data_IF_250223113004
#
_entry.id   IF_250223113004
#
_cell.length_a   1.000
_cell.length_b   1.000
_cell.length_c   1.000
_cell.angle_alpha   90.00
_cell.angle_beta   90.00
_cell.angle_gamma   90.00
#
_symmetry.space_group_name_H-M   'P 1'
#
loop_
_entity.id
_entity.type
_entity.pdbx_description
1 polymer ?
#
# COMPACT_ATOMS: atom_id res chain seq x y z
N UNK A 1 -0.84 9.25 14.73
CA UNK A 1 -2.47 9.74 14.08
C UNK A 1 -2.70 10.29 15.41
N UNK A 2 -3.29 11.59 15.02
CA UNK A 2 -3.87 12.69 16.56
C UNK A 2 -5.60 11.75 16.41
N UNK A 3 -5.52 11.50 17.94
CA UNK A 3 -6.92 10.49 18.07
C UNK A 3 -7.95 11.52 18.65
N UNK A 4 -9.15 11.92 18.32
CA UNK A 4 -9.91 12.52 18.83
C UNK A 4 -10.49 12.14 20.14
N UNK A 5 -10.11 12.55 21.38
CA UNK A 5 -10.63 12.47 22.48
C UNK A 5 -12.16 12.88 23.25
N UNK A 6 -12.80 12.51 24.26
CA UNK A 6 -14.16 13.51 24.77
C UNK A 6 -13.52 12.78 26.64
N UNK A 7 -13.54 13.56 27.29
CA UNK A 7 -13.29 13.95 28.63
C UNK A 7 -15.59 14.20 28.89
N UNK A 8 -15.85 13.00 29.41
CA UNK A 8 -17.31 13.49 30.12
C UNK A 8 -16.98 14.30 31.72
N UNK A 9 -15.65 13.99 32.34
CA UNK A 9 -15.97 14.95 33.49
C UNK A 9 -15.66 16.29 33.31
N UNK A 10 -14.98 16.70 32.30
CA UNK A 10 -14.98 18.45 32.18
C UNK A 10 -15.99 18.75 31.26
N UNK A 11 -16.80 18.03 30.62
CA UNK A 11 -17.82 18.55 29.75
C UNK A 11 -18.90 19.40 30.21
N UNK A 12 -19.02 20.83 30.34
CA UNK A 12 -20.00 21.28 30.84
C UNK A 12 -21.40 21.51 29.74
N UNK A 13 -21.31 20.65 28.68
CA UNK A 13 -22.51 20.29 27.67
C UNK A 13 -22.99 21.63 27.05
N UNK A 14 -21.87 22.72 27.00
CA UNK A 14 -22.47 23.96 26.61
C UNK A 14 -22.58 23.89 24.89
N UNK A 15 -22.65 23.23 24.46
CA UNK A 15 -23.03 23.16 22.77
C UNK A 15 -21.94 23.49 21.79
N UNK A 16 -21.30 24.06 22.21
CA UNK A 16 -20.33 25.42 21.15
C UNK A 16 -19.56 24.22 20.94
N UNK A 17 -18.78 22.84 20.50
CA UNK A 17 -18.53 21.98 19.76
C UNK A 17 -19.41 21.62 18.59
N UNK A 18 -20.75 21.55 18.92
CA UNK A 18 -22.11 21.27 17.80
C UNK A 18 -21.97 22.22 16.80
N UNK A 19 -22.31 23.43 17.37
CA UNK A 19 -22.52 24.68 16.69
C UNK A 19 -21.74 24.98 15.68
N UNK A 20 -20.00 24.59 15.93
CA UNK A 20 -19.11 25.25 15.11
C UNK A 20 -18.62 23.87 14.06
N UNK A 21 -19.07 22.94 14.53
CA UNK A 21 -18.58 21.38 13.62
C UNK A 21 -19.53 21.74 11.74
N UNK A 22 -18.63 21.86 11.33
CA UNK A 22 -19.07 22.37 9.81
C UNK A 22 -19.32 20.53 9.17
N UNK A 23 -18.96 19.90 9.66
CA UNK A 23 -19.31 18.07 9.32
C UNK A 23 -20.94 17.62 9.91
N UNK A 24 -21.33 18.67 10.73
CA UNK A 24 -22.13 18.17 11.67
C UNK A 24 -22.35 16.71 12.43
N UNK A 25 -21.07 16.15 12.78
CA UNK A 25 -20.66 15.21 13.38
C UNK A 25 -20.31 15.19 14.70
N UNK A 26 -21.30 15.82 15.19
CA UNK A 26 -21.36 15.74 17.14
C UNK A 26 -23.03 15.70 17.56
N UNK A 27 -23.26 15.31 18.70
CA UNK A 27 -24.16 15.32 18.64
C UNK A 27 -24.53 15.26 20.24
N UNK A 28 -25.32 15.85 21.22
CA UNK A 28 -25.66 16.00 22.43
C UNK A 28 -26.14 14.76 23.13
N UNK A 29 -25.82 14.37 23.99
CA UNK A 29 -26.37 13.31 24.89
C UNK A 29 -26.57 13.99 26.40
N UNK A 30 -27.38 12.97 27.21
CA UNK A 30 -27.73 13.05 28.66
C UNK A 30 -26.29 13.68 29.23
N UNK A 31 -25.38 12.84 28.99
CA UNK A 31 -23.72 12.39 29.51
C UNK A 31 -22.44 12.64 28.99
N UNK A 32 -22.55 13.80 27.57
CA UNK A 32 -22.07 14.17 27.25
C UNK A 32 -21.95 14.40 25.87
N UNK A 33 -21.40 14.11 24.41
CA UNK A 33 -21.34 13.80 23.81
C UNK A 33 -21.10 12.98 22.54
N UNK A 34 -21.77 12.65 21.53
CA UNK A 34 -21.28 11.68 20.56
C UNK A 34 -20.38 11.95 19.48
N UNK A 35 -19.59 11.21 18.73
CA UNK A 35 -19.53 11.37 17.18
C UNK A 35 -19.61 10.00 16.17
N UNK A 36 -19.89 11.05 15.52
CA UNK A 36 -20.37 9.91 13.91
C UNK A 36 -19.30 9.81 13.11
N UNK A 37 -19.45 9.35 12.20
CA UNK A 37 -18.44 9.12 11.00
C UNK A 37 -18.37 9.74 10.24
N UNK A 38 -19.16 11.46 10.04
CA UNK A 38 -19.00 12.38 9.46
C UNK A 38 -17.73 13.00 9.88
N UNK A 39 -17.10 12.83 11.04
CA UNK A 39 -15.80 13.35 11.82
C UNK A 39 -14.61 13.75 10.73
N UNK A 40 -14.23 14.44 10.54
CA UNK A 40 -13.04 14.83 10.08
C UNK A 40 -11.55 14.98 10.37
N UNK A 41 -11.83 14.98 11.60
CA UNK A 41 -10.77 14.94 12.26
C UNK A 41 -10.11 16.47 12.43
N UNK A 42 -10.71 17.30 12.14
CA UNK A 42 -10.37 18.93 11.82
C UNK A 42 -10.09 19.79 13.00
N UNK A 43 -10.16 19.33 14.00
CA UNK A 43 -10.03 19.78 15.76
C UNK A 43 -10.75 21.33 15.60
N UNK A 44 -11.74 21.54 14.95
CA UNK A 44 -12.39 22.78 15.47
C UNK A 44 -13.20 22.74 16.99
N UNK A 45 -13.61 21.48 16.60
CA UNK A 45 -14.34 21.15 18.26
C UNK A 45 -13.30 21.33 19.17
N UNK A 46 -11.87 21.17 19.33
CA UNK A 46 -11.10 21.06 20.26
C UNK A 46 -10.64 22.59 20.13
N UNK A 47 -10.59 23.42 19.48
CA UNK A 47 -10.39 24.80 19.83
C UNK A 47 -11.65 25.51 20.35
N UNK A 48 -12.57 24.94 20.09
CA UNK A 48 -13.65 25.47 20.56
C UNK A 48 -13.89 25.25 21.85
N UNK A 49 -13.83 24.29 22.58
CA UNK A 49 -14.22 23.43 23.85
C UNK A 49 -13.03 24.05 24.66
N UNK A 50 -14.03 25.24 25.66
CA UNK A 50 -13.65 26.32 26.93
C UNK A 50 -12.69 25.17 27.78
N UNK A 51 -13.47 24.42 28.22
CA UNK A 51 -13.76 23.43 29.27
C UNK A 51 -12.48 22.41 28.87
N UNK A 52 -12.02 22.33 27.23
CA UNK A 52 -11.12 21.36 27.14
C UNK A 52 -11.63 19.83 27.13
N UNK A 53 -12.84 19.64 27.62
CA UNK A 53 -13.45 18.46 27.00
C UNK A 53 -13.13 17.73 26.15
N UNK A 54 -12.61 18.51 24.88
CA UNK A 54 -12.35 17.56 23.80
C UNK A 54 -10.87 17.87 23.29
N UNK A 55 -10.12 16.96 23.06
CA UNK A 55 -8.53 17.18 22.49
C UNK A 55 -7.79 15.95 21.74
N UNK A 56 -7.05 16.01 21.40
CA UNK A 56 -6.21 15.19 20.56
C UNK A 56 -5.44 14.62 21.59
N UNK A 57 -5.67 13.33 21.69
CA UNK A 57 -4.58 12.40 22.25
C UNK A 57 -3.57 12.17 21.46
N UNK A 58 -2.46 13.49 22.15
CA UNK A 58 -1.17 13.23 21.55
C UNK A 58 -0.78 11.77 21.74
N UNK A 59 -0.04 10.50 21.32
CA UNK A 59 0.38 9.49 21.58
C UNK A 59 1.88 10.40 21.55
N UNK A 60 1.97 10.17 23.51
CA UNK A 60 3.45 10.90 23.70
C UNK A 60 4.32 10.16 22.98
N UNK A 61 5.55 10.41 22.38
CA UNK A 61 6.35 9.79 21.94
C UNK A 61 5.86 8.70 20.33
N UNK A 62 6.48 9.18 19.29
CA UNK A 62 6.85 8.65 17.95
C UNK A 62 6.97 7.07 18.39
N UNK A 63 6.43 5.89 17.59
CA UNK A 63 6.87 4.66 17.45
C UNK A 63 8.69 4.94 17.75
N UNK A 64 9.01 4.02 18.93
CA UNK A 64 10.38 4.36 18.79
C UNK A 64 11.25 3.24 17.21
N UNK A 65 11.74 4.09 16.60
CA UNK A 65 11.90 3.73 15.03
C UNK A 65 13.04 2.84 14.91
N UNK A 66 13.46 2.85 16.46
CA UNK A 66 14.74 2.14 16.47
C UNK A 66 14.68 0.37 16.42
N UNK A 67 12.89 -0.13 16.52
CA UNK A 67 12.71 -1.38 16.84
C UNK A 67 12.19 -1.95 15.36
N UNK A 68 12.02 -1.10 14.63
CA UNK A 68 12.00 -0.93 13.09
C UNK A 68 12.96 -1.09 12.23
N UNK A 69 13.22 -2.50 11.41
CA UNK A 69 14.42 -2.09 10.65
C UNK A 69 14.08 -3.08 9.66
N UNK A 70 14.57 -3.30 8.24
CA UNK A 70 14.57 -3.83 7.37
C UNK A 70 13.43 -3.26 6.40
N UNK A 71 13.49 -3.53 4.76
CA UNK A 71 12.57 -3.50 3.77
C UNK A 71 11.54 -4.64 3.40
N UNK A 72 10.53 -4.51 3.57
CA UNK A 72 9.55 -5.91 3.58
C UNK A 72 9.04 -5.49 2.01
N UNK A 73 8.55 -6.47 1.33
CA UNK A 73 8.41 -6.44 -0.31
C UNK A 73 7.02 -7.17 -0.19
N UNK A 74 5.80 -6.37 -0.75
CA UNK A 74 5.24 -7.84 -1.07
C UNK A 74 5.02 -8.01 -2.12
N UNK A 75 5.58 -9.63 -2.33
CA UNK A 75 5.21 -10.57 -3.06
C UNK A 75 4.30 -10.62 -4.33
N UNK A 76 3.56 -10.41 -4.89
CA UNK A 76 2.72 -10.38 -5.71
C UNK A 76 2.67 -11.60 -6.91
N UNK A 77 1.53 -12.01 -6.32
CA UNK A 77 1.52 -13.31 -7.01
C UNK A 77 0.48 -13.89 -8.02
N UNK A 78 -0.63 -14.13 -9.26
CA UNK A 78 -0.99 -15.27 -9.33
C UNK A 78 -1.49 -16.10 -9.75
N UNK A 79 -1.35 -17.46 -9.60
CA UNK A 79 -1.80 -18.46 -9.62
C UNK A 79 -0.22 -19.39 -10.07
N UNK A 80 1.18 -18.72 -8.80
CA UNK A 80 1.70 -19.68 -9.00
C UNK A 80 2.86 -18.47 -10.04
N UNK A 81 2.31 -17.17 -10.79
CA UNK A 81 3.39 -16.23 -11.31
C UNK A 81 3.78 -15.43 -10.76
N UNK A 82 4.51 -14.68 -11.12
CA UNK A 82 4.83 -13.39 -9.93
C UNK A 82 5.15 -12.60 -10.90
N UNK A 83 4.29 -11.38 -10.40
CA UNK A 83 3.36 -10.20 -10.46
C UNK A 83 5.29 -9.36 -11.43
N UNK A 84 5.27 -8.98 -12.48
CA UNK A 84 6.50 -8.60 -12.96
C UNK A 84 7.07 -7.17 -11.68
N UNK A 85 6.55 -6.70 -11.25
CA UNK A 85 6.62 -4.87 -10.63
C UNK A 85 7.10 -5.93 -9.36
N UNK A 86 7.26 -6.70 -8.76
CA UNK A 86 7.85 -7.46 -7.68
C UNK A 86 9.50 -7.42 -7.58
N UNK A 87 10.02 -7.65 -8.67
CA UNK A 87 11.27 -7.48 -9.20
C UNK A 87 11.77 -6.11 -9.03
N UNK A 88 10.95 -5.37 -9.75
CA UNK A 88 11.18 -3.32 -10.07
C UNK A 88 11.00 -3.27 -8.00
N UNK A 89 10.15 -3.57 -7.23
CA UNK A 89 9.74 -3.28 -6.18
C UNK A 89 11.70 -3.83 -5.26
N UNK A 90 11.66 -5.12 -5.37
CA UNK A 90 13.12 -5.72 -4.69
C UNK A 90 14.45 -4.69 -5.05
N UNK A 91 14.57 -4.81 -6.88
CA UNK A 91 15.57 -4.02 -6.92
C UNK A 91 16.09 -2.28 -6.11
N UNK A 92 14.55 -1.54 -6.57
CA UNK A 92 14.30 -0.42 -5.20
C UNK A 92 14.71 -0.37 -4.12
N UNK A 93 14.11 -1.43 -3.35
CA UNK A 93 14.53 -1.97 -2.02
C UNK A 93 15.87 -2.25 -1.38
N UNK A 94 16.45 -2.52 -2.13
CA UNK A 94 17.93 -3.28 -2.13
C UNK A 94 18.43 -1.83 -2.53
N UNK A 95 18.52 -0.84 -3.38
CA UNK A 95 19.44 0.41 -3.36
C UNK A 95 18.45 1.31 -2.23
N UNK A 96 17.84 1.10 -1.75
CA UNK A 96 17.40 1.94 0.03
C UNK A 96 18.13 1.20 0.94
N UNK A 97 17.93 -0.21 1.20
CA UNK A 97 18.18 -0.72 1.79
C UNK A 97 19.87 -0.40 2.24
N UNK A 98 20.65 -0.42 1.25
CA UNK A 98 22.07 -0.06 1.23
C UNK A 98 22.81 1.21 1.88
N UNK A 99 21.63 2.12 1.84
CA UNK A 99 22.30 3.63 2.30
C UNK A 99 22.12 3.27 3.72
N UNK A 100 21.27 2.63 4.55
CA UNK A 100 20.99 2.52 6.18
C UNK A 100 21.26 1.33 6.70
N UNK A 101 21.84 -0.04 5.65
CA UNK A 101 22.46 -1.00 6.44
C UNK A 101 21.38 -1.82 6.46
N UNK A 102 20.02 -2.13 6.04
CA UNK A 102 18.97 -2.93 6.21
C UNK A 102 18.91 -3.74 5.52
N UNK A 103 18.06 -4.93 5.81
CA UNK A 103 18.38 -6.44 5.02
C UNK A 103 16.70 -6.41 4.08
N UNK A 104 16.21 -6.48 3.03
CA UNK A 104 15.56 -6.46 2.44
C UNK A 104 14.25 -8.42 2.57
N UNK A 105 13.23 -8.14 2.54
CA UNK A 105 12.36 -8.72 2.65
C UNK A 105 11.07 -8.95 2.13
N UNK A 106 11.23 -10.31 1.57
CA UNK A 106 9.45 -10.87 1.19
C UNK A 106 8.54 -11.26 1.59
N UNK A 107 7.40 -10.80 1.76
CA UNK A 107 5.88 -11.64 1.72
C UNK A 107 5.48 -11.72 0.66
N UNK A 108 4.86 -13.58 0.49
CA UNK A 108 4.32 -14.51 -0.36
C UNK A 108 3.10 -14.72 0.39
N UNK A 109 2.00 -14.62 0.01
CA UNK A 109 0.66 -15.50 0.33
C UNK A 109 0.00 -16.15 -0.75
N UNK A 110 -0.60 -17.26 -0.57
CA UNK A 110 -0.83 -18.46 -1.86
C UNK A 110 -1.65 -19.55 -1.36
N UNK A 111 -1.93 -20.51 -2.11
CA UNK A 111 -2.16 -21.52 -1.93
C UNK A 111 -1.06 -22.43 -2.42
N UNK A 112 -0.69 -23.45 -2.40
CA UNK A 112 -0.13 -24.86 -2.81
C UNK A 112 0.84 -24.41 -3.12
N UNK A 113 2.23 -24.97 -3.51
CA UNK A 113 3.18 -24.71 -3.94
C UNK A 113 4.00 -23.03 -4.06
N UNK A 114 3.41 -22.23 -2.89
CA UNK A 114 3.62 -21.16 -2.66
C UNK A 114 4.96 -21.01 -2.27
N UNK A 115 5.80 -21.83 -1.34
CA UNK A 115 6.86 -21.70 -0.98
C UNK A 115 7.57 -22.19 -2.19
N UNK A 116 7.36 -23.09 -2.69
CA UNK A 116 8.33 -23.62 -3.90
C UNK A 116 8.79 -22.40 -4.79
N UNK A 117 7.50 -21.43 -5.22
CA UNK A 117 7.51 -20.29 -6.13
C UNK A 117 8.33 -19.22 -5.35
N UNK A 118 8.27 -19.14 -4.55
CA UNK A 118 8.92 -18.11 -3.62
C UNK A 118 10.84 -18.48 -3.92
N UNK A 119 11.38 -19.54 -4.42
CA UNK A 119 12.40 -19.53 -4.44
C UNK A 119 12.75 -18.90 -5.55
N UNK A 120 11.79 -18.12 -6.50
CA UNK A 120 12.38 -17.62 -8.06
C UNK A 120 12.54 -15.95 -7.26
N UNK A 121 12.43 -15.51 -6.02
CA UNK A 121 13.07 -14.28 -5.56
C UNK A 121 14.24 -14.71 -4.68
N UNK A 122 14.85 -15.86 -4.45
CA UNK A 122 16.44 -15.70 -3.79
C UNK A 122 17.34 -15.26 -4.85
N UNK A 123 17.53 -15.45 -5.94
CA UNK A 123 18.72 -15.03 -6.96
C UNK A 123 18.57 -13.15 -6.92
N UNK A 124 17.38 -13.01 -6.80
CA UNK A 124 17.45 -11.33 -6.91
C UNK A 124 17.79 -10.23 -5.27
N UNK A 125 18.24 -11.07 -4.48
CA UNK A 125 19.36 -10.80 -3.37
C UNK A 125 17.89 -10.10 -2.29
N UNK A 126 17.12 -10.79 -2.15
CA UNK A 126 16.30 -10.75 -1.19
C UNK A 126 16.83 -11.41 0.35
N UNK A 127 17.17 -11.48 1.64
CA UNK A 127 17.24 -11.69 2.69
C UNK A 127 16.60 -13.16 3.00
N UNK A 128 15.41 -12.95 3.23
CA UNK A 128 14.30 -13.82 3.60
C UNK A 128 13.02 -13.56 2.91
N UNK A 129 12.50 -14.73 2.52
CA UNK A 129 11.05 -14.28 2.05
C UNK A 129 10.07 -15.59 3.02
N UNK A 130 9.45 -14.76 3.49
CA UNK A 130 8.07 -15.22 4.24
C UNK A 130 7.04 -15.82 4.01
N UNK A 131 6.28 -17.11 3.89
CA UNK A 131 5.52 -17.93 3.09
C UNK A 131 4.09 -18.12 3.77
N UNK A 132 3.04 -17.30 3.68
CA UNK A 132 1.82 -17.73 4.22
C UNK A 132 1.12 -18.53 2.83
N UNK A 133 1.04 -20.35 3.16
CA UNK A 133 0.39 -21.20 2.29
C UNK A 133 -0.63 -21.91 2.74
N UNK A 134 -1.87 -21.64 2.60
CA UNK A 134 -2.83 -22.47 2.75
C UNK A 134 -4.05 -22.14 1.68
N UNK A 135 -4.67 -22.99 1.36
CA UNK A 135 -6.04 -23.13 0.60
C UNK A 135 -7.17 -22.17 0.35
N UNK A 136 -7.36 -21.64 1.97
CA UNK A 136 -8.01 -20.85 2.15
C UNK A 136 -7.86 -19.18 1.42
N UNK A 137 -6.41 -19.23 0.85
CA UNK A 137 -6.22 -18.27 0.44
C UNK A 137 -6.19 -18.48 -1.07
N UNK A 138 -7.13 -19.06 -1.86
CA UNK A 138 -7.62 -19.32 -2.85
C UNK A 138 -8.14 -18.13 -3.65
N UNK A 139 -8.26 -17.65 -4.65
CA UNK A 139 -8.49 -16.30 -5.23
C UNK A 139 -8.48 -15.12 -4.22
N UNK A 140 -7.99 -14.32 -4.43
CA UNK A 140 -7.51 -13.01 -3.80
C UNK A 140 -8.63 -12.15 -2.80
N UNK A 141 -8.64 -12.34 -1.75
CA UNK A 141 -9.63 -12.03 -0.62
C UNK A 141 -8.80 -11.18 0.37
N UNK A 142 -9.14 -9.44 0.19
CA UNK A 142 -8.45 -8.51 0.92
C UNK A 142 -8.15 -8.45 1.93
N UNK A 143 -9.41 -9.17 2.86
CA UNK A 143 -9.11 -9.40 4.36
C UNK A 143 -7.98 -10.51 4.26
N UNK A 144 -8.34 -11.78 4.45
CA UNK A 144 -7.35 -13.01 4.28
C UNK A 144 -6.11 -12.58 4.36
N UNK A 145 -5.42 -11.65 3.28
CA UNK A 145 -4.40 -11.67 2.66
C UNK A 145 -3.58 -9.93 3.70
N UNK A 146 -4.96 -9.41 4.03
CA UNK A 146 -4.12 -8.51 4.51
C UNK A 146 -3.81 -9.11 6.64
N UNK A 147 -4.45 -10.01 6.98
CA UNK A 147 -5.00 -10.49 7.89
C UNK A 147 -3.53 -11.47 8.02
N UNK A 148 -2.22 -12.22 6.90
CA UNK A 148 -1.59 -12.74 7.07
C UNK A 148 -0.04 -11.56 6.63
N UNK A 149 -0.39 -10.82 6.02
CA UNK A 149 1.31 -9.88 5.80
C UNK A 149 1.22 -9.22 7.43
N UNK A 150 -0.34 -8.85 7.53
CA UNK A 150 -0.08 -7.70 8.87
C UNK A 150 0.60 -8.46 10.19
N UNK A 151 0.62 -10.06 9.82
CA UNK A 151 1.18 -11.34 11.37
C UNK A 151 2.47 -10.90 10.34
N UNK A 152 3.19 -11.02 9.49
CA UNK A 152 4.54 -11.02 9.36
C UNK A 152 4.42 -9.55 9.24
N UNK A 153 4.28 -8.39 9.28
CA UNK A 153 4.49 -7.05 9.58
C UNK A 153 4.81 -6.75 11.18
N UNK A 154 3.38 -7.49 11.79
CA UNK A 154 3.66 -7.74 13.56
C UNK A 154 4.82 -8.62 13.93
N UNK A 155 5.23 -9.20 13.50
CA UNK A 155 6.77 -10.38 13.67
C UNK A 155 8.04 -9.93 13.50
N UNK A 156 8.40 -9.02 12.14
CA UNK A 156 9.14 -9.35 11.56
C UNK A 156 9.48 -7.73 12.04
N UNK A 157 8.36 -6.56 12.14
CA UNK A 157 8.91 -4.97 12.70
C UNK A 157 9.36 -4.43 11.42
N UNK A 158 9.27 -4.71 10.16
CA UNK A 158 9.53 -3.67 8.89
C UNK A 158 9.80 -2.49 9.14
N UNK A 159 10.67 -1.56 8.92
CA UNK A 159 10.46 0.14 8.81
C UNK A 159 9.69 0.51 7.24
N UNK A 160 9.82 -0.30 6.51
CA UNK A 160 9.26 0.15 5.07
C UNK A 160 8.25 -0.78 4.76
N UNK A 161 7.03 -1.10 4.06
CA UNK A 161 6.73 -1.64 3.68
C UNK A 161 6.30 -1.44 2.08
N UNK A 162 6.97 -1.99 0.74
CA UNK A 162 6.20 -1.70 -0.87
C UNK A 162 5.55 -2.48 -1.17
N UNK A 163 4.97 -1.84 -1.86
CA UNK A 163 3.62 -2.96 -2.62
C UNK A 163 3.30 -2.51 -3.72
N UNK A 164 2.97 -3.05 -5.21
CA UNK A 164 3.05 -3.06 -5.72
C UNK A 164 1.91 -1.94 -6.44
N UNK A 165 1.92 -1.16 -7.51
CA UNK A 165 0.41 0.07 -7.72
C UNK A 165 -0.38 -0.53 -8.43
N UNK A 166 -0.45 -2.41 -8.41
CA UNK A 166 -1.53 -2.56 -9.23
C UNK A 166 -3.24 -3.25 -8.43
N UNK A 167 -4.01 -3.67 -9.52
CA UNK A 167 -5.30 -3.64 -8.56
C UNK A 167 -5.51 -4.58 -7.14
N UNK A 168 -4.60 -5.53 -6.92
CA UNK A 168 -4.30 -6.05 -5.82
C UNK A 168 -3.57 -5.32 -5.13
N UNK A 169 -3.03 -4.63 -4.90
CA UNK A 169 -1.88 -3.79 -3.87
C UNK A 169 -2.62 -3.04 -3.59
N UNK A 170 -3.38 -1.97 -4.57
CA UNK A 170 -4.23 -0.94 -4.48
C UNK A 170 -5.16 -1.18 -3.43
N UNK A 171 -5.46 -2.23 -3.01
CA UNK A 171 -6.74 -2.88 -2.39
C UNK A 171 -6.24 -3.26 -1.30
N UNK A 172 -4.92 -4.24 -0.74
CA UNK A 172 -4.42 -4.17 0.28
C UNK A 172 -3.27 -3.52 0.96
N UNK A 173 -2.75 -2.71 0.18
CA UNK A 173 -1.92 -1.59 1.36
C UNK A 173 -2.79 -0.45 2.14
N UNK A 174 -3.69 -0.20 1.16
CA UNK A 174 -4.54 0.72 2.20
C UNK A 174 -4.70 0.05 3.86
N UNK A 175 -5.50 -1.07 3.66
CA UNK A 175 -6.00 -1.82 4.54
C UNK A 175 -4.94 -2.18 5.53
N UNK A 176 -3.88 -2.34 4.87
CA UNK A 176 -2.43 -2.34 6.12
C UNK A 176 -2.30 -1.50 6.89
N UNK A 177 -1.86 -0.27 5.69
CA UNK A 177 -1.47 1.31 6.59
C UNK A 177 -2.84 1.25 7.80
N UNK A 178 -4.03 1.60 7.42
CA UNK A 178 -5.04 1.39 8.68
C UNK A 178 -4.91 0.94 9.83
N UNK A 179 -4.44 -0.47 9.73
CA UNK A 179 -4.30 -1.25 10.61
C UNK A 179 -3.48 -1.30 11.58
N UNK A 180 -1.96 -0.57 10.83
CA UNK A 180 -0.94 -0.45 11.37
C UNK A 180 -0.95 1.37 11.90
N UNK A 181 -2.07 1.85 11.64
CA UNK A 181 -2.38 3.01 12.00
C UNK A 181 -1.37 4.46 11.58
N UNK A 182 -0.39 3.93 10.53
CA UNK A 182 0.34 4.53 9.48
C UNK A 182 -0.20 5.38 8.32
N UNK A 183 0.34 6.26 8.17
CA UNK A 183 0.77 6.56 6.42
C UNK A 183 0.89 5.56 5.53
N UNK A 184 0.14 6.18 4.34
CA UNK A 184 0.38 5.06 3.07
C UNK A 184 0.61 6.67 1.91
N UNK A 185 1.29 6.16 0.96
CA UNK A 185 1.65 7.27 0.10
C UNK A 185 1.72 6.02 -1.24
N UNK A 186 0.51 6.67 -2.27
CA UNK A 186 -0.18 5.57 -3.32
C UNK A 186 0.62 6.36 -4.74
N UNK A 187 0.73 4.97 -5.58
CA UNK A 187 1.75 5.50 -6.71
C UNK A 187 2.59 6.26 -6.61
N UNK A 188 3.76 5.96 -5.84
CA UNK A 188 5.08 6.52 -6.03
C UNK A 188 5.77 5.94 -7.17
N UNK A 189 6.61 7.19 -8.08
CA UNK A 189 7.30 7.07 -9.19
C UNK A 189 8.78 7.24 -8.67
N UNK A 190 9.24 8.10 -7.50
CA UNK A 190 10.45 7.50 -6.80
C UNK A 190 10.75 7.44 -5.56
N UNK A 191 11.57 6.70 -4.72
CA UNK A 191 11.65 6.79 -3.70
C UNK A 191 13.15 6.90 -3.17
N UNK A 192 13.12 8.02 -1.96
CA UNK A 192 14.56 8.27 -1.55
C UNK A 192 14.70 7.56 0.55
N UNK A 193 15.89 7.20 0.45
CA UNK A 193 15.86 6.88 1.83
C UNK A 193 16.71 7.95 2.80
N UNK A 194 16.36 8.73 4.02
CA UNK A 194 17.34 9.19 4.61
C UNK A 194 18.03 8.41 5.58
N UNK A 195 19.02 9.21 5.97
CA UNK A 195 20.15 8.53 7.64
C UNK A 195 19.20 8.40 8.49
N UNK A 196 18.07 8.61 8.77
CA UNK A 196 17.37 8.55 9.83
C UNK A 196 16.59 7.67 9.47
N UNK A 197 16.00 6.90 8.67
CA UNK A 197 15.42 5.90 8.11
C UNK A 197 13.96 6.49 7.59
N UNK A 198 13.83 7.53 7.54
CA UNK A 198 12.39 7.61 6.67
C UNK A 198 12.53 8.25 5.78
N UNK A 199 11.47 7.06 5.00
CA UNK A 199 11.18 6.87 3.22
C UNK A 199 11.14 8.31 2.83
N UNK A 200 11.35 9.14 1.95
CA UNK A 200 11.22 9.93 1.08
C UNK A 200 10.03 9.44 -0.55
N UNK A 201 8.77 9.54 -0.41
CA UNK A 201 8.33 8.95 -1.27
C UNK A 201 7.14 10.24 -1.60
N UNK A 202 8.23 10.11 -3.40
CA UNK A 202 7.77 10.83 -4.22
C UNK A 202 6.87 10.48 -5.52
N UNK A 203 5.56 11.29 -6.03
CA UNK A 203 4.64 10.75 -6.67
C UNK A 203 4.34 11.96 -7.53
N UNK A 204 4.17 11.95 -8.65
CA UNK A 204 2.97 13.06 -9.00
C UNK A 204 1.32 13.34 -8.73
N UNK A 205 1.44 14.42 -8.58
CA UNK A 205 0.01 15.44 -8.39
C UNK A 205 -0.60 16.21 -9.24
N UNK A 206 -1.98 16.74 -8.81
CA UNK A 206 -2.48 17.68 -9.71
C UNK A 206 -2.35 17.39 -11.13
N UNK A 207 -2.41 15.82 -12.03
CA UNK A 207 -2.41 15.82 -13.19
C UNK A 207 -1.36 15.65 -13.81
N UNK A 208 0.09 15.53 -12.75
CA UNK A 208 1.40 15.57 -13.20
C UNK A 208 2.19 16.71 -13.28
N UNK A 209 1.57 18.20 -12.89
CA UNK A 209 2.09 19.23 -12.96
C UNK A 209 2.74 19.29 -11.82
N UNK A 210 2.96 18.78 -10.50
CA UNK A 210 3.79 18.75 -9.69
C UNK A 210 4.03 17.49 -8.67
N UNK A 211 5.58 17.73 -8.35
CA UNK A 211 6.08 16.62 -7.69
C UNK A 211 5.80 16.09 -6.60
N UNK A 212 4.95 15.66 -5.39
CA UNK A 212 4.71 15.83 -4.22
C UNK A 212 5.97 14.95 -3.61
N UNK A 213 6.29 15.41 -2.20
CA UNK A 213 7.57 14.57 -1.55
C UNK A 213 6.52 14.56 -0.13
N UNK A 214 6.60 13.24 0.37
CA UNK A 214 5.54 13.05 1.12
C UNK A 214 6.89 11.61 2.15
N UNK A 215 6.68 12.34 3.22
CA UNK A 215 7.24 11.62 4.77
C UNK A 215 6.51 11.30 5.77
N UNK A 216 6.39 10.10 6.03
CA UNK A 216 5.93 10.03 7.24
C UNK A 216 7.17 9.51 8.08
N UNK A 217 6.91 10.53 9.55
CA UNK A 217 8.01 10.56 10.40
C UNK A 217 8.15 9.84 11.50
N UNK A 218 6.54 9.79 11.58
CA UNK A 218 6.20 9.81 13.18
C UNK A 218 5.63 8.47 13.48
N UNK A 219 5.13 7.52 12.55
CA UNK A 219 4.91 6.32 12.23
C UNK A 219 4.92 5.25 11.60
N UNK A 220 5.40 3.99 12.06
CA UNK A 220 6.21 2.78 11.51
C UNK A 220 4.99 1.87 11.37
N UNK A 221 4.88 0.54 9.72
CA UNK A 221 6.04 0.58 9.09
C UNK A 221 5.86 2.11 8.09
N UNK A 222 6.56 2.50 7.49
CA UNK A 222 6.19 3.78 6.09
C UNK A 222 5.84 2.61 4.80
N UNK A 223 4.48 3.24 4.49
CA UNK A 223 3.56 2.21 3.66
C UNK A 223 3.89 3.15 1.98
N UNK A 224 4.45 2.53 1.29
CA UNK A 224 4.21 2.81 -0.38
C UNK A 224 3.66 1.87 -1.66
N UNK A 225 3.02 2.40 -2.55
CA UNK A 225 2.32 1.66 -3.53
C UNK A 225 3.80 2.28 -4.31
N UNK A 226 4.13 1.26 -5.37
CA UNK A 226 4.93 2.01 -6.32
C UNK A 226 4.46 1.46 -8.04
N UNK A 227 4.35 2.12 -8.59
CA UNK A 227 3.73 1.75 -9.95
C UNK A 227 4.49 0.64 -10.91
N UNK A 228 3.83 0.14 -11.44
CA UNK A 228 4.98 -1.22 -12.67
C UNK A 228 5.56 -0.13 -13.61
N UNK A 229 6.31 -1.04 -14.01
CA UNK A 229 7.24 0.44 -15.21
C UNK A 229 8.09 1.27 -14.94
N UNK A 230 8.13 1.77 -13.60
CA UNK A 230 8.20 2.93 -12.99
C UNK A 230 10.45 2.75 -12.35
N UNK A 231 10.43 1.64 -11.60
CA UNK A 231 11.75 1.09 -11.40
C UNK A 231 12.41 0.50 -12.31
N UNK A 232 13.98 0.15 -11.90
CA UNK A 232 14.42 -0.98 -12.61
C UNK A 232 14.12 -2.29 -12.14
N UNK A 233 14.34 -3.37 -12.89
CA UNK A 233 14.13 -4.67 -12.23
C UNK A 233 15.90 -4.76 -11.53
N UNK A 234 15.28 -5.61 -10.35
CA UNK A 234 16.44 -5.92 -9.46
C UNK A 234 17.54 -7.11 -10.56
N UNK A 235 18.66 -6.83 -10.76
CA UNK A 235 19.69 -7.62 -11.04
C UNK A 235 20.26 -8.98 -10.22
N UNK A 236 19.86 -10.05 -10.95
CA UNK A 236 20.29 -11.30 -10.23
C UNK A 236 21.78 -11.28 -9.55
N UNK A 237 21.92 -11.86 -8.02
CA UNK A 237 23.28 -11.59 -7.46
C UNK A 237 24.14 -12.85 -7.59
N UNK A 238 25.03 -12.64 -7.36
CA UNK A 238 26.35 -13.99 -8.26
C UNK A 238 25.96 -15.43 -7.21
N UNK A 239 25.98 -14.97 -5.83
CA UNK A 239 25.78 -16.25 -4.36
C UNK A 239 24.59 -15.44 -3.91
N UNK A 240 23.49 -16.11 -4.08
CA UNK A 240 22.21 -16.05 -3.54
C UNK A 240 22.53 -16.68 -2.04
N UNK A 241 22.04 -15.66 -0.88
CA UNK A 241 21.87 -16.39 0.40
C UNK A 241 20.67 -16.35 1.23
N UNK A 242 19.80 -15.94 0.49
CA UNK A 242 18.41 -16.00 1.28
C UNK A 242 17.59 -17.08 1.68
N UNK A 243 17.32 -17.27 2.27
CA UNK A 243 16.52 -18.05 3.06
C UNK A 243 14.67 -18.02 2.58
N UNK A 244 13.90 -18.71 2.89
CA UNK A 244 12.81 -19.32 2.83
C UNK A 244 12.14 -19.87 3.90
N UNK A 245 11.27 -19.02 4.77
CA UNK A 245 10.29 -19.15 5.96
C UNK A 245 9.13 -19.58 6.36
N UNK A 246 8.38 -21.23 5.98
CA UNK A 246 7.29 -21.04 5.64
C UNK A 246 6.14 -20.53 7.50
N UNK A 247 5.22 -19.62 6.92
CA UNK A 247 5.15 -19.37 8.16
C UNK A 247 3.29 -20.14 8.60
N UNK A 248 3.40 -20.08 10.06
CA UNK A 248 1.78 -20.66 10.36
C UNK A 248 0.99 -19.99 10.02
N UNK A 249 -0.31 -20.47 9.06
CA UNK A 249 -1.43 -19.95 8.81
C UNK A 249 -2.74 -20.50 10.03
N UNK A 250 -3.40 -19.29 10.93
CA UNK A 250 -4.58 -19.88 11.48
C UNK A 250 -5.32 -19.65 10.64
N UNK A 251 -7.14 -20.30 11.27
CA UNK A 251 -8.23 -20.91 10.88
C UNK A 251 -8.89 -19.46 10.51
N UNK A 252 -9.02 -18.76 11.27
CA UNK A 252 -9.20 -17.25 11.56
C UNK A 252 -8.23 -16.25 10.61
N UNK A 253 -7.16 -16.59 10.11
CA UNK A 253 -6.66 -15.50 8.79
C UNK A 253 -7.31 -15.73 7.79
N UNK A 254 -7.91 -17.11 7.28
CA UNK A 254 -8.53 -17.68 6.14
C UNK A 254 -10.42 -17.58 6.21
N UNK A 255 -10.50 -17.37 7.38
CA UNK A 255 -11.80 -17.07 7.72
C UNK A 255 -12.12 -15.29 6.44
N UNK A 256 -13.01 -15.06 5.92
CA UNK A 256 -13.29 -14.41 4.95
C UNK A 256 -14.66 -13.96 5.30
N UNK A 257 -15.02 -12.70 5.42
CA UNK A 257 -16.80 -12.37 5.08
C UNK A 257 -17.09 -12.37 3.49
N UNK A 258 -15.62 -12.06 2.51
CA UNK A 258 -16.04 -12.80 0.88
C UNK A 258 -16.47 -13.72 0.56
N UNK A 259 -17.07 -14.35 -0.30
CA UNK A 259 -17.06 -16.08 -0.99
C UNK A 259 -16.93 -15.81 -2.24
N UNK A 260 -15.95 -16.39 -3.17
CA UNK A 260 -15.63 -16.38 -4.77
C UNK A 260 -16.44 -16.95 -4.97
N UNK A 261 -17.75 -16.96 -5.68
CA UNK A 261 -18.47 -18.02 -6.22
C UNK A 261 -18.13 -17.94 -7.78
N UNK A 262 -17.63 -17.38 -8.91
CA UNK A 262 -16.69 -17.99 -9.87
C UNK A 262 -15.78 -16.71 -10.48
N UNK A 263 -14.78 -17.54 -11.00
CA UNK A 263 -13.38 -17.34 -11.44
C UNK A 263 -13.37 -16.98 -12.79
N UNK A 264 -13.46 -16.83 -14.25
CA UNK A 264 -13.32 -16.74 -15.58
C UNK A 264 -11.76 -16.31 -16.02
N UNK A 265 -11.15 -16.89 -15.99
CA UNK A 265 -9.69 -16.34 -16.99
C UNK A 265 -10.63 -15.62 -17.97
N UNK A 266 -9.98 -14.84 -18.53
CA UNK A 266 -10.22 -14.02 -19.84
C UNK A 266 -9.04 -14.45 -20.76
N UNK A 267 -9.11 -14.68 -21.68
CA UNK A 267 -8.59 -15.07 -22.96
C UNK A 267 -7.57 -13.74 -22.54
N UNK A 268 -5.83 -13.91 -23.09
CA UNK A 268 -4.89 -12.96 -22.82
C UNK A 268 -5.31 -11.66 -23.69
N UNK A 269 -6.15 -10.57 -23.24
CA UNK A 269 -6.20 -9.32 -24.16
C UNK A 269 -4.91 -9.37 -23.67
N UNK A 270 -3.90 -9.06 -24.51
CA UNK A 270 -2.71 -8.07 -24.19
C UNK A 270 -2.84 -6.53 -23.58
N UNK A 271 -2.38 -6.49 -22.64
CA UNK A 271 -2.83 -5.27 -21.57
C UNK A 271 -2.03 -4.08 -22.09
N UNK A 272 -2.10 -2.44 -22.89
CA UNK A 272 -1.53 -1.44 -22.87
C UNK A 272 -0.18 -1.45 -21.97
N UNK A 273 -0.40 -2.12 -20.45
CA UNK A 273 0.67 -2.00 -19.84
C UNK A 273 2.28 -3.02 -19.76
N UNK A 274 1.76 -3.94 -21.11
CA UNK A 274 3.03 -5.23 -21.93
C UNK A 274 3.21 -4.88 -22.89
N UNK A 275 2.94 -3.70 -24.08
CA UNK A 275 3.44 -2.91 -24.81
C UNK A 275 4.39 -2.22 -24.98
N UNK A 276 5.63 -2.12 -25.53
CA UNK A 276 6.78 -1.43 -26.00
C UNK A 276 6.58 -0.37 -26.65
N UNK A 277 5.11 -0.21 -27.62
CA UNK A 277 4.85 0.60 -28.21
C UNK A 277 3.56 1.02 -28.49
N UNK A 278 2.72 2.15 -27.78
CA UNK A 278 1.58 3.03 -27.73
C UNK A 278 0.84 4.11 -28.79
N UNK A 279 0.56 3.77 -29.55
CA UNK A 279 -0.20 4.79 -30.67
C UNK A 279 -1.58 5.39 -29.83
N UNK A 280 -1.56 6.54 -29.35
CA UNK A 280 -2.85 7.19 -28.36
C UNK A 280 -3.32 8.17 -28.74
N UNK A 281 -4.84 7.94 -29.68
CA UNK A 281 -5.84 8.47 -29.88
C UNK A 281 -6.28 9.42 -29.32
N UNK A 282 -6.89 10.92 -29.10
CA UNK A 282 -7.24 11.57 -28.19
C UNK A 282 -8.21 11.95 -28.80
N UNK A 283 -9.45 12.92 -28.09
CA UNK A 283 -10.63 13.30 -28.76
C UNK A 283 -10.47 14.10 -30.54
N UNK A 284 -9.62 14.32 -30.70
CA UNK A 284 -9.34 15.06 -32.22
C UNK A 284 -9.61 13.98 -32.83
N UNK A 285 -8.78 13.16 -32.75
CA UNK A 285 -8.58 12.16 -33.68
C UNK A 285 -9.17 11.04 -34.41
N UNK A 286 -10.91 11.49 -34.48
CA UNK A 286 -11.90 10.36 -34.50
C UNK A 286 -11.83 9.74 -36.41
N UNK A 287 -11.65 11.29 -37.40
CA UNK A 287 -11.31 11.05 -38.23
C UNK A 287 -10.16 10.42 -39.15
N UNK A 288 -9.07 9.97 -38.66
CA UNK A 288 -7.75 9.48 -38.56
C UNK A 288 -7.48 7.94 -37.95
N UNK A 289 -8.80 7.51 -37.26
CA UNK A 289 -8.47 6.26 -37.06
C UNK A 289 -7.95 4.95 -37.34
N UNK A 290 -8.41 4.86 -38.81
CA UNK A 290 -7.84 3.77 -39.36
C UNK A 290 -5.97 4.10 -39.92
N UNK A 291 -5.65 4.87 -39.96
CA UNK A 291 -4.30 5.82 -40.26
C UNK A 291 -4.04 5.22 -39.08
N UNK A 292 -4.18 5.69 -37.66
CA UNK A 292 -3.75 5.52 -36.55
C UNK A 292 -3.37 4.01 -35.86
N UNK A 293 -4.25 3.36 -36.64
CA UNK A 293 -4.04 1.78 -36.20
C UNK A 293 -3.08 1.24 -37.45
N UNK A 294 -3.34 1.65 -38.74
CA UNK A 294 -2.25 1.17 -39.48
C UNK A 294 -0.51 1.58 -38.72
N UNK A 295 -0.55 2.77 -38.31
CA UNK A 295 0.76 3.54 -37.49
C UNK A 295 1.43 2.18 -36.43
N UNK A 296 -0.03 1.73 -35.33
CA UNK A 296 0.17 1.49 -34.69
C UNK A 296 1.07 -0.52 -35.13
N UNK A 297 0.28 -0.95 -36.00
CA UNK A 297 0.21 -2.18 -36.46
C UNK A 297 1.95 -1.85 -37.43
N UNK A 298 2.40 -0.95 -38.19
CA UNK A 298 3.65 -0.73 -38.53
C UNK A 298 4.84 -0.42 -37.80
N UNK A 299 4.31 -0.20 -36.32
CA UNK A 299 5.65 -0.04 -34.91
C UNK A 299 5.29 -1.44 -34.57
N UNK A 300 4.62 -2.16 -34.82
CA UNK A 300 4.23 -2.91 -33.61
C UNK A 300 4.11 -2.97 -32.69
N UNK A 301 3.20 -1.96 -32.10
CA UNK A 301 2.65 -1.20 -30.81
C UNK A 301 0.98 -1.60 -31.16
N UNK A 302 0.16 -1.19 -30.38
CA UNK A 302 -0.94 -0.85 -29.83
C UNK A 302 -1.42 0.15 -29.89
N UNK A 303 -2.87 0.41 -30.55
CA UNK A 303 -3.77 1.47 -30.53
C UNK A 303 -4.57 1.75 -29.25
N UNK A 304 -4.25 2.88 -28.35
CA UNK A 304 -4.92 3.02 -27.32
C UNK A 304 -5.88 4.41 -27.54
N UNK A 305 -6.61 4.74 -26.48
CA UNK A 305 -7.59 5.82 -26.40
C UNK A 305 -7.27 6.99 -25.19
N UNK A 306 -7.45 8.12 -24.96
CA UNK A 306 -7.66 8.89 -23.89
C UNK A 306 -8.93 8.43 -23.36
N UNK A 307 -8.54 8.77 -22.35
CA UNK A 307 -10.43 8.29 -21.24
C UNK A 307 -11.39 10.04 -22.09
N UNK A 308 -12.75 9.76 -22.08
CA UNK A 308 -13.29 11.18 -22.82
C UNK A 308 -13.07 12.26 -21.52
#
# INVERSE_FOLDING_TARGET
MKLLRFDPQLCTLCGACIDKCPFGAITMEKTGITLNENCRMCGVCVRQCQSKALYFEQKAGGEDKSTWNGILVYAEQERGKMHPVVFELIGEARKLAKKVGYKVYAVMVGTARTAENAKELLPYGVDEVFVYEHEGFAGFKADCYADAVADCISKLHPSVVLVGGTSLGRSLAPRLSTRFHTGLTADCTKLEMKSNTDLVQIRPAFGGNIMAQIVISESRPQFATVRYKVMDRAEKVEKPSGKITVCPVSEDMVRSRIEVLSAKVLEHVRSIEEEDVLVVAGRGAGKALDQLKELAELLGGQLCFTRP
#
